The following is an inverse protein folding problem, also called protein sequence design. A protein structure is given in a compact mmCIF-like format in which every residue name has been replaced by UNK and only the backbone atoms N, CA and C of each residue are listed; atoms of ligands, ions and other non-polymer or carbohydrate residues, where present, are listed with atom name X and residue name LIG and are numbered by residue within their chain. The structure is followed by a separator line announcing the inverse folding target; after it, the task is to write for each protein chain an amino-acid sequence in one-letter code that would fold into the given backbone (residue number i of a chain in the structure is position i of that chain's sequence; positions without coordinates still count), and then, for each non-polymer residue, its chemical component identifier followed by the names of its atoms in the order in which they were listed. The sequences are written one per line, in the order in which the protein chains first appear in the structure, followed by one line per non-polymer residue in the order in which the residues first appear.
data_IF_312662856391
#
_entry.id   IF_312662856391
#
_cell.length_a   1.000
_cell.length_b   1.000
_cell.length_c   1.000
_cell.angle_alpha   90.00
_cell.angle_beta   90.00
_cell.angle_gamma   90.00
#
_symmetry.space_group_name_H-M   'P 1'
#
loop_
_entity.id
_entity.type
_entity.pdbx_description
1 polymer ?
#
# COMPACT_ATOMS: atom_id res chain seq x y z
N UNK A 1 -9.81 -25.95 -2.58
CA UNK A 1 -8.26 -25.65 -2.68
C UNK A 1 -7.98 -24.90 -1.35
N UNK A 2 -6.98 -24.97 -0.75
CA UNK A 2 -6.89 -24.01 0.93
C UNK A 2 -6.23 -22.67 0.06
N UNK A 3 -7.29 -22.06 1.12
CA UNK A 3 -6.72 -20.55 1.12
C UNK A 3 -5.30 -20.25 1.24
N UNK A 4 -4.31 -20.53 2.30
CA UNK A 4 -3.66 -20.35 2.99
C UNK A 4 -2.21 -21.02 2.26
N UNK A 5 -2.28 -22.19 1.48
CA UNK A 5 -1.73 -22.34 0.21
C UNK A 5 -1.66 -21.50 -1.43
N UNK A 6 -2.49 -20.96 -1.36
CA UNK A 6 -2.79 -20.07 -2.41
C UNK A 6 -2.32 -18.07 -2.14
N UNK A 7 -2.72 -18.08 -1.59
CA UNK A 7 -2.12 -16.99 -1.07
C UNK A 7 -0.61 -17.17 -0.56
N UNK A 8 0.70 -17.84 -0.29
CA UNK A 8 1.63 -18.31 -0.31
C UNK A 8 1.59 -18.30 -1.68
N UNK A 9 1.38 -18.84 -2.68
CA UNK A 9 2.17 -18.96 -4.21
C UNK A 9 2.34 -17.46 -4.72
N UNK A 10 0.60 -16.78 -4.85
CA UNK A 10 0.48 -15.41 -4.77
C UNK A 10 1.45 -14.53 -4.50
N UNK A 11 1.76 -14.64 -3.19
CA UNK A 11 3.14 -13.76 -2.81
C UNK A 11 4.34 -14.19 -3.02
N UNK A 12 4.39 -15.38 -3.53
CA UNK A 12 5.98 -15.90 -4.02
C UNK A 12 5.96 -15.83 -5.66
N UNK A 13 4.57 -15.13 -6.72
CA UNK A 13 4.83 -14.68 -7.89
C UNK A 13 4.48 -13.62 -8.08
N UNK A 14 4.07 -12.91 -6.89
CA UNK A 14 3.42 -11.38 -7.30
C UNK A 14 4.32 -10.53 -7.96
N UNK A 15 5.55 -10.68 -7.38
CA UNK A 15 6.67 -9.61 -8.37
C UNK A 15 7.29 -10.22 -10.09
N UNK A 16 7.34 -11.47 -10.38
CA UNK A 16 7.69 -12.03 -11.05
C UNK A 16 6.89 -12.27 -11.84
N UNK A 17 5.40 -12.46 -12.07
CA UNK A 17 4.23 -13.08 -12.45
C UNK A 17 2.95 -12.26 -12.14
N UNK A 18 2.67 -11.07 -12.13
CA UNK A 18 1.52 -10.42 -11.94
C UNK A 18 0.01 -11.11 -12.31
N UNK A 19 0.16 -11.45 -13.53
CA UNK A 19 -0.60 -11.93 -14.42
C UNK A 19 -1.33 -13.29 -13.55
N UNK A 20 -0.19 -14.02 -13.10
CA UNK A 20 -0.42 -15.86 -12.63
C UNK A 20 -0.80 -15.22 -11.13
N UNK A 21 -0.08 -14.02 -10.32
CA UNK A 21 -0.68 -13.80 -9.20
C UNK A 21 -1.75 -13.55 -9.32
N UNK A 22 -2.84 -12.62 -10.19
CA UNK A 22 -3.99 -12.53 -10.04
C UNK A 22 -4.85 -13.85 -10.27
N UNK A 23 -4.25 -14.86 -11.06
CA UNK A 23 -5.30 -15.73 -11.38
C UNK A 23 -5.71 -16.34 -10.36
N UNK A 24 -4.15 -16.63 -9.65
CA UNK A 24 -4.47 -17.70 -8.41
C UNK A 24 -5.60 -16.96 -7.40
N UNK A 25 -5.72 -15.62 -6.87
CA UNK A 25 -6.68 -14.75 -6.40
C UNK A 25 -8.02 -15.17 -7.02
N UNK A 26 -8.16 -15.24 -8.36
CA UNK A 26 -9.45 -15.53 -9.05
C UNK A 26 -9.67 -16.74 -8.55
N UNK A 27 -9.37 -18.14 -8.30
CA UNK A 27 -9.29 -19.28 -7.95
C UNK A 27 -10.36 -19.20 -6.51
N UNK A 28 -10.10 -18.12 -5.52
CA UNK A 28 -10.59 -17.93 -4.66
C UNK A 28 -12.25 -17.21 -4.32
N UNK A 29 -12.76 -17.04 -3.33
CA UNK A 29 -13.78 -16.63 -3.27
C UNK A 29 -13.96 -15.14 -3.20
N UNK A 30 -13.25 -14.34 -4.14
CA UNK A 30 -12.43 -12.49 -4.13
C UNK A 30 -13.52 -11.64 -3.74
N UNK A 31 -14.52 -11.69 -4.58
CA UNK A 31 -15.53 -10.75 -4.78
C UNK A 31 -15.84 -10.10 -3.23
N UNK A 32 -16.24 -10.77 -2.28
CA UNK A 32 -16.88 -10.16 -0.94
C UNK A 32 -15.39 -10.12 -0.05
N UNK A 33 -14.49 -10.14 -0.25
CA UNK A 33 -13.55 -10.42 0.44
C UNK A 33 -12.18 -9.22 0.19
N UNK A 34 -12.37 -7.78 1.02
CA UNK A 34 -11.40 -6.98 0.85
C UNK A 34 -10.08 -6.79 0.90
N UNK A 35 -9.82 -8.02 1.45
CA UNK A 35 -8.28 -8.05 1.11
C UNK A 35 -7.86 -8.69 0.11
N UNK A 36 -8.76 -9.42 -0.97
CA UNK A 36 -8.59 -10.23 -2.21
C UNK A 36 -8.59 -9.51 -3.41
N UNK A 37 -9.43 -8.41 -2.74
CA UNK A 37 -9.62 -7.13 -3.80
C UNK A 37 -8.61 -6.22 -3.69
N UNK A 38 -8.37 -6.20 -2.68
CA UNK A 38 -6.59 -4.88 -2.49
C UNK A 38 -5.40 -5.93 -3.26
N UNK A 39 -5.47 -7.21 -3.45
CA UNK A 39 -4.29 -7.55 -3.83
C UNK A 39 -4.14 -7.66 -5.48
N UNK A 40 -5.68 -7.67 -6.02
CA UNK A 40 -5.75 -7.10 -7.33
C UNK A 40 -5.27 -6.15 -7.59
N UNK A 41 -6.10 -5.03 -6.72
CA UNK A 41 -5.68 -3.81 -7.00
C UNK A 41 -4.48 -2.95 -6.83
N UNK A 42 -3.57 -4.24 -5.76
CA UNK A 42 -2.17 -3.79 -5.90
C UNK A 42 -1.42 -4.14 -7.28
N UNK A 43 -1.72 -5.33 -7.66
CA UNK A 43 -1.42 -5.94 -8.79
C UNK A 43 -1.58 -4.84 -9.93
N UNK A 44 -2.67 -4.29 -10.32
CA UNK A 44 -2.90 -3.36 -11.44
C UNK A 44 -1.87 -2.15 -11.29
N UNK A 45 -1.72 -1.33 -9.72
CA UNK A 45 -1.32 -0.45 -9.51
C UNK A 45 0.07 -0.74 -9.68
N UNK A 46 1.00 -1.67 -9.36
CA UNK A 46 2.38 -1.98 -9.89
C UNK A 46 2.69 -2.01 -10.74
N UNK A 47 1.80 -2.61 -12.28
CA UNK A 47 1.84 -2.23 -13.36
C UNK A 47 1.55 -1.40 -14.19
N UNK A 48 0.91 -0.20 -13.38
CA UNK A 48 0.37 0.75 -13.47
C UNK A 48 1.67 1.84 -13.70
N UNK A 49 2.85 1.52 -12.66
CA UNK A 49 3.70 2.33 -12.38
C UNK A 49 5.08 1.47 -12.85
N UNK A 50 5.23 0.71 -12.75
CA UNK A 50 6.33 -0.19 -12.85
C UNK A 50 5.96 -1.02 -14.59
N UNK A 51 7.20 -0.88 -15.73
CA UNK A 51 7.37 -1.84 -16.86
C UNK A 51 7.35 -3.34 -16.26
N UNK A 52 7.33 -4.12 -17.10
CA UNK A 52 7.70 -5.71 -17.48
C UNK A 52 8.90 -6.09 -16.57
N UNK A 53 9.99 -5.11 -16.97
CA UNK A 53 11.05 -5.58 -16.11
C UNK A 53 11.31 -5.13 -14.70
N UNK A 54 10.06 -4.52 -14.14
CA UNK A 54 10.15 -3.86 -13.06
C UNK A 54 10.41 -1.94 -12.71
N UNK A 55 11.26 -1.65 -13.72
CA UNK A 55 11.70 -0.14 -13.94
C UNK A 55 10.71 0.57 -13.88
N UNK A 56 10.56 1.56 -13.03
CA UNK A 56 9.91 2.66 -12.86
C UNK A 56 9.33 3.16 -14.34
N UNK A 57 8.16 3.35 -14.63
CA UNK A 57 7.76 4.34 -15.97
C UNK A 57 7.53 5.71 -16.07
N UNK A 58 8.03 6.38 -16.90
CA UNK A 58 7.85 8.00 -16.48
C UNK A 58 6.60 8.29 -16.18
N UNK A 59 5.54 7.67 -16.72
CA UNK A 59 3.71 8.55 -16.61
C UNK A 59 3.19 7.08 -16.61
N UNK A 60 2.55 7.32 -15.56
CA UNK A 60 1.15 5.93 -14.62
C UNK A 60 0.52 5.69 -16.19
N UNK A 61 0.49 4.39 -16.36
CA UNK A 61 -0.27 3.30 -17.51
C UNK A 61 -2.02 3.32 -17.09
N UNK A 62 -2.38 5.02 -17.20
CA UNK A 62 -3.78 5.15 -16.49
C UNK A 62 -4.41 3.42 -17.09
N UNK A 63 -4.54 3.11 -18.25
CA UNK A 63 -5.61 2.03 -18.44
C UNK A 63 -5.32 0.81 -17.20
N UNK A 64 -4.62 0.64 -16.76
CA UNK A 64 -3.64 -0.29 -15.41
C UNK A 64 -4.53 0.48 -14.06
N UNK A 65 -3.89 1.85 -14.31
CA UNK A 65 -4.80 2.34 -12.86
C UNK A 65 -5.95 2.64 -12.77
N UNK A 66 -6.93 2.81 -13.57
CA UNK A 66 -8.28 2.83 -13.62
C UNK A 66 -8.72 1.34 -13.28
N UNK A 67 -8.33 0.10 -13.38
CA UNK A 67 -8.63 -0.98 -13.36
C UNK A 67 -8.13 -1.46 -11.17
N UNK A 68 -7.11 -0.63 -11.23
CA UNK A 68 -6.73 -0.94 -9.77
C UNK A 68 -7.74 0.18 -8.63
N UNK A 69 -8.10 1.55 -9.42
CA UNK A 69 -9.11 1.86 -8.56
C UNK A 69 -10.35 1.82 -8.57
N UNK A 70 -10.89 0.35 -9.51
CA UNK A 70 -11.84 0.11 -9.49
C UNK A 70 -12.08 -1.03 -8.25
N UNK A 71 -11.42 -1.57 -8.34
CA UNK A 71 -10.47 -2.80 -7.46
C UNK A 71 -10.81 -2.34 -6.14
N UNK A 72 -10.03 -1.34 -6.06
CA UNK A 72 -9.72 -0.73 -4.79
C UNK A 72 -11.01 -0.06 -3.74
N UNK A 73 -11.62 0.51 -4.78
CA UNK A 73 -13.00 1.15 -4.19
C UNK A 73 -13.96 0.25 -3.70
N UNK A 74 -14.17 -1.18 -4.38
CA UNK A 74 -15.08 -2.23 -3.67
C UNK A 74 -14.39 -2.91 -2.35
N UNK A 75 -13.15 -2.68 -2.37
CA UNK A 75 -12.76 -3.25 -1.25
C UNK A 75 -13.04 -2.23 0.11
N UNK A 76 -12.57 -0.74 -0.24
CA UNK A 76 -13.38 -0.13 0.48
C UNK A 76 -14.26 -0.10 1.03
N UNK A 77 -15.28 -0.12 0.29
CA UNK A 77 -17.45 -0.31 0.59
C UNK A 77 -17.67 -1.56 1.16
N UNK A 78 -16.53 -2.74 0.83
CA UNK A 78 -16.98 -3.98 2.18
C UNK A 78 -15.74 -3.98 3.72
N UNK A 79 -15.06 -2.93 3.41
CA UNK A 79 -14.33 -2.58 4.96
C UNK A 79 -12.93 -1.80 4.62
N UNK A 80 -14.04 -0.15 5.38
CA UNK A 80 -13.28 0.97 5.14
C UNK A 80 -12.10 0.99 5.74
N UNK A 81 -12.10 -0.14 7.58
CA UNK A 81 -11.16 0.36 7.51
C UNK A 81 -10.23 -0.38 7.82
N UNK A 82 -10.56 -1.73 7.25
CA UNK A 82 -8.87 -2.73 6.64
C UNK A 82 -7.68 -1.52 6.19
N UNK A 83 -6.56 -1.64 7.32
CA UNK A 83 -5.32 -0.98 6.63
C UNK A 83 -4.58 -0.89 5.40
N UNK A 84 -4.82 -2.73 5.27
CA UNK A 84 -4.11 -2.70 3.57
C UNK A 84 -4.90 -2.30 2.52
N UNK A 85 -6.19 -2.18 2.87
CA UNK A 85 -6.85 -1.28 1.59
C UNK A 85 -6.75 -0.28 1.61
N UNK A 86 -6.68 0.79 2.81
CA UNK A 86 -6.56 2.31 2.87
C UNK A 86 -5.02 2.61 2.48
N UNK A 87 -4.34 1.63 2.68
CA UNK A 87 -2.73 2.40 2.24
C UNK A 87 -2.75 1.68 0.62
N UNK A 88 -3.25 0.49 -0.19
CA UNK A 88 -3.66 0.64 -1.35
C UNK A 88 -4.49 1.99 -1.91
N UNK A 89 -5.33 2.37 -1.26
CA UNK A 89 -5.93 3.57 -1.79
C UNK A 89 -5.81 4.48 -1.51
N UNK A 90 -4.84 4.91 -0.80
CA UNK A 90 -4.03 5.99 -0.69
C UNK A 90 -2.75 6.36 -1.73
N UNK A 91 -2.28 5.03 -1.95
CA UNK A 91 -1.28 4.53 -3.10
C UNK A 91 -1.96 5.13 -4.41
N UNK A 92 -3.46 4.55 -4.87
CA UNK A 92 -4.11 4.70 -5.61
C UNK A 92 -4.36 6.34 -6.33
N UNK A 93 -4.45 6.74 -5.18
CA UNK A 93 -4.98 8.41 -5.17
C UNK A 93 -3.89 9.31 -5.37
N UNK A 94 -2.51 9.12 -4.80
CA UNK A 94 -1.48 9.90 -4.85
C UNK A 94 -0.67 9.84 -5.88
N UNK A 95 -1.39 8.23 -6.74
CA UNK A 95 -0.85 8.47 -8.31
C UNK A 95 -1.32 9.19 -9.18
N UNK A 96 -2.49 9.94 -8.93
CA UNK A 96 -3.48 10.82 -9.30
C UNK A 96 -3.59 11.88 -9.31
N UNK A 97 -2.32 12.43 -8.43
CA UNK A 97 -2.34 13.67 -7.52
C UNK A 97 -3.50 13.91 -6.44
N UNK A 98 -4.40 12.75 -6.30
CA UNK A 98 -5.56 13.55 -5.64
C UNK A 98 -5.00 13.25 -4.03
N UNK A 99 -3.63 14.21 -3.31
CA UNK A 99 -3.39 14.14 -2.20
C UNK A 99 -3.96 14.45 -1.16
N UNK A 100 -5.60 15.03 -1.25
CA UNK A 100 -5.72 15.73 0.10
C UNK A 100 -6.31 13.68 0.29
N UNK A 101 -6.61 13.27 -0.15
CA UNK A 101 -7.62 11.79 -0.36
C UNK A 101 -6.38 10.48 0.02
N UNK A 102 -5.30 10.88 0.09
CA UNK A 102 -4.16 10.16 0.08
C UNK A 102 -3.76 10.54 1.25
N UNK A 103 -3.94 11.47 1.82
CA UNK A 103 -3.03 11.84 2.94
C UNK A 103 -4.46 11.29 3.99
N UNK A 104 -5.56 11.51 4.03
CA UNK A 104 -6.47 10.83 4.67
C UNK A 104 -6.40 9.19 5.16
N UNK A 105 -6.32 8.80 4.30
CA UNK A 105 -6.30 7.19 4.12
C UNK A 105 -4.53 7.10 5.03
N UNK A 106 -3.14 7.28 4.71
CA UNK A 106 -2.61 7.46 5.51
C UNK A 106 -2.38 7.82 7.07
N UNK A 107 -3.51 9.06 7.29
CA UNK A 107 -3.79 9.56 8.44
C UNK A 107 -4.51 8.28 9.41
N UNK A 108 -5.85 8.12 8.76
CA UNK A 108 -6.59 7.05 9.22
C UNK A 108 -5.89 5.48 9.63
N UNK A 109 -5.07 5.32 8.38
CA UNK A 109 -3.71 4.12 9.36
C UNK A 109 -3.23 4.50 10.69
N UNK A 110 -2.77 5.82 10.73
CA UNK A 110 -1.38 5.70 11.88
C UNK A 110 -2.92 6.36 13.06
N UNK A 111 -3.81 6.36 12.91
CA UNK A 111 -4.77 6.72 13.78
C UNK A 111 -5.02 5.12 14.31
N UNK A 112 -5.28 4.41 13.34
CA UNK A 112 -5.58 3.11 14.07
C UNK A 112 -4.39 2.26 14.71
N UNK A 113 -3.50 2.96 14.59
CA UNK A 113 -2.32 2.05 15.38
C UNK A 113 -2.32 1.11 14.92
N UNK A 114 -0.94 0.59 15.75
CA UNK A 114 -0.35 -1.41 15.83
C UNK A 114 -2.03 -1.75 15.81
N UNK A 115 -2.19 -1.51 17.34
CA UNK A 115 -3.55 -2.58 17.92
C UNK A 115 -5.01 -2.04 16.93
N UNK A 116 -4.95 -1.44 16.45
CA UNK A 116 -6.33 -1.26 15.14
C UNK A 116 -5.85 -1.76 14.02
N UNK A 117 -4.56 -1.53 13.52
CA UNK A 117 -4.85 -2.60 11.97
C UNK A 117 -4.53 -3.89 12.18
N UNK A 118 -4.05 -5.02 13.63
CA UNK A 118 -4.44 -6.15 13.97
C UNK A 118 -6.07 -6.45 14.05
N UNK A 119 -6.34 -5.59 14.30
CA UNK A 119 -8.20 -5.82 14.39
C UNK A 119 -9.09 -5.59 12.78
N UNK A 120 -9.72 -5.98 12.97
CA UNK A 120 -10.81 -6.01 11.80
C UNK A 120 -10.58 -7.24 10.89
N UNK A 121 -11.06 -7.08 9.57
CA UNK A 121 -11.18 -8.17 8.69
C UNK A 121 -9.71 -9.13 8.22
N UNK A 122 -9.18 -7.72 7.48
CA UNK A 122 -7.73 -8.16 7.38
C UNK A 122 -6.57 -8.51 8.34
N UNK A 123 -6.91 -8.67 9.65
CA UNK A 123 -5.96 -9.10 10.63
C UNK A 123 -4.47 -8.86 9.70
N UNK A 124 -3.93 -7.78 10.36
CA UNK A 124 -2.35 -8.16 9.70
C UNK A 124 -1.80 -8.50 11.47
N UNK A 125 -0.37 -9.47 11.20
CA UNK A 125 0.16 -9.52 12.22
C UNK A 125 0.91 -8.63 12.98
N UNK A 126 1.70 -8.31 13.96
CA UNK A 126 2.24 -7.47 14.47
C UNK A 126 3.25 -6.61 14.00
N UNK A 127 3.87 -7.29 13.22
CA UNK A 127 4.98 -6.88 12.68
C UNK A 127 5.00 -6.22 10.94
N UNK A 128 3.49 -6.57 10.07
CA UNK A 128 2.96 -6.40 9.18
C UNK A 128 2.25 -4.39 9.68
N UNK A 129 1.58 -4.65 11.27
CA UNK A 129 0.69 -3.51 11.31
C UNK A 129 2.08 -2.40 11.43
N UNK A 130 2.87 -2.83 12.70
CA UNK A 130 4.26 -2.22 12.46
C UNK A 130 4.68 -1.25 11.62
N UNK A 131 5.09 -2.09 10.49
CA UNK A 131 5.82 -2.04 9.38
C UNK A 131 5.03 -0.98 8.82
N UNK A 132 3.53 -1.07 8.31
CA UNK A 132 2.46 -0.08 7.58
C UNK A 132 2.06 0.95 8.69
N UNK A 133 2.20 1.12 9.51
CA UNK A 133 1.53 1.92 10.36
C UNK A 133 3.40 3.14 10.16
N UNK A 134 3.66 2.77 10.24
CA UNK A 134 5.14 3.54 9.98
C UNK A 134 5.41 3.92 8.58
N UNK A 135 5.26 3.16 7.36
CA UNK A 135 5.52 3.54 6.19
C UNK A 135 4.57 4.27 5.46
N UNK A 136 3.39 4.34 6.32
CA UNK A 136 2.50 5.54 6.32
C UNK A 136 3.05 6.78 6.45
N UNK A 137 3.68 7.13 8.22
CA UNK A 137 4.26 8.11 8.04
C UNK A 137 5.28 8.48 6.52
N UNK A 138 5.89 7.51 6.43
CA UNK A 138 6.85 7.80 5.44
C UNK A 138 5.60 8.25 4.18
N UNK A 139 4.70 8.05 3.79
CA UNK A 139 4.15 8.84 2.79
C UNK A 139 3.49 9.69 2.60
N UNK A 140 2.77 9.86 4.44
CA UNK A 140 2.71 11.29 4.89
C UNK A 140 3.84 12.71 4.69
N UNK A 141 5.20 11.98 5.71
CA UNK A 141 6.41 13.05 5.14
C UNK A 141 6.41 13.32 3.34
N UNK A 142 6.33 12.37 2.52
CA UNK A 142 6.35 12.80 1.10
C UNK A 142 5.49 13.51 0.39
N UNK A 143 4.01 13.77 1.24
CA UNK A 143 2.91 14.26 0.77
C UNK A 143 2.76 15.80 1.04
N UNK A 144 3.66 15.93 2.17
CA UNK A 144 3.85 17.12 2.76
C UNK A 144 5.09 18.00 2.63
N UNK A 145 5.98 17.57 1.60
CA UNK A 145 7.02 18.05 1.49
C UNK A 145 7.32 19.33 1.07
N UNK A 146 6.08 19.66 -0.45
CA UNK A 146 6.62 20.96 -0.52
C UNK A 146 5.86 21.64 0.02
N UNK A 147 4.05 21.37 0.30
CA UNK A 147 3.45 22.28 0.96
C UNK A 147 3.46 22.43 2.31
N UNK A 148 3.72 21.33 2.88
CA UNK A 148 4.13 21.84 4.79
C UNK A 148 5.31 20.86 5.18
N UNK A 149 6.43 22.06 4.47
CA UNK A 149 7.78 21.21 5.59
C UNK A 149 8.23 21.15 6.26
N UNK A 150 7.58 22.00 7.39
CA UNK A 150 7.62 21.06 9.73
C UNK A 150 6.61 20.10 9.58
N UNK A 151 5.68 19.72 9.05
CA UNK A 151 4.52 18.87 9.23
C UNK A 151 5.69 17.23 8.51
N UNK A 152 6.05 17.75 6.97
CA UNK A 152 6.80 16.74 6.49
C UNK A 152 7.77 16.25 7.55
N UNK A 153 8.72 17.06 7.84
CA UNK A 153 9.74 16.67 8.81
C UNK A 153 9.72 16.34 9.87
N UNK A 154 8.30 16.24 10.71
CA UNK A 154 7.87 15.67 11.61
C UNK A 154 7.27 14.49 11.40
N UNK A 155 6.76 14.42 10.26
CA UNK A 155 6.37 12.51 9.96
C UNK A 155 7.52 11.85 10.02
N UNK A 156 8.28 12.39 9.49
CA UNK A 156 10.12 12.08 8.76
C UNK A 156 10.68 11.47 10.10
N UNK A 157 10.66 12.48 11.01
CA UNK A 157 11.30 11.83 12.40
C UNK A 157 10.54 10.86 12.93
N UNK A 158 9.32 11.00 13.00
CA UNK A 158 8.48 9.71 13.79
C UNK A 158 8.63 8.29 12.91
N UNK A 159 8.68 8.01 11.82
CA UNK A 159 9.05 7.40 10.47
C UNK A 159 10.98 6.64 10.88
N UNK A 160 11.32 7.44 11.31
CA UNK A 160 13.03 7.28 11.38
C UNK A 160 12.82 6.35 12.93
N UNK A 161 12.48 6.82 13.78
CA UNK A 161 12.17 6.60 15.30
C UNK A 161 11.77 5.62 15.04
N UNK A 162 10.21 5.07 14.21
CA UNK A 162 9.89 3.33 14.33
C UNK A 162 11.02 2.90 13.67
N UNK A 163 12.00 2.86 12.31
CA UNK A 163 12.63 2.45 12.14
C UNK A 163 13.59 1.53 13.10
N UNK A 164 14.27 2.51 13.87
CA UNK A 164 15.01 2.68 15.17
C UNK A 164 14.39 1.61 16.06
N UNK A 165 13.30 1.86 16.34
CA UNK A 165 12.43 0.25 16.93
C UNK A 165 12.16 -0.85 16.47
N UNK A 166 13.17 -1.07 15.72
CA UNK A 166 12.80 -2.64 14.41
C UNK A 166 12.14 -2.32 13.74
N UNK A 167 11.03 -1.31 13.19
CA UNK A 167 9.90 -1.82 12.16
C UNK A 167 10.52 -2.17 10.87
N UNK A 168 10.40 -2.93 10.53
CA UNK A 168 11.35 -2.81 8.70
C UNK A 168 10.34 -2.10 8.08
N UNK A 169 10.44 -2.02 6.75
CA UNK A 169 10.23 -1.21 5.31
C UNK A 169 10.06 -1.22 4.06
N UNK A 170 9.47 -1.46 3.50
CA UNK A 170 9.17 -1.80 2.32
C UNK A 170 9.95 -0.65 1.28
N UNK A 171 10.63 0.83 1.42
CA UNK A 171 11.37 1.38 0.78
C UNK A 171 13.00 1.09 1.36
N UNK A 172 13.35 0.39 0.29
CA UNK A 172 14.47 -0.27 0.10
C UNK A 172 15.11 -0.14 -1.03
N UNK A 173 16.78 0.24 -1.29
CA UNK A 173 17.05 1.00 -0.42
C UNK A 173 16.50 2.31 -0.20
N UNK A 174 16.33 2.61 1.16
CA UNK A 174 15.66 3.94 1.85
C UNK A 174 16.23 5.01 1.41
N UNK A 175 17.76 5.31 0.54
CA UNK A 175 17.73 6.76 0.44
C UNK A 175 17.61 6.74 -0.93
N UNK A 176 17.30 5.94 -1.76
CA UNK A 176 16.26 5.93 -3.13
C UNK A 176 15.19 7.12 -3.04
N UNK A 177 14.65 6.40 -1.82
CA UNK A 177 13.01 7.21 -2.07
C UNK A 177 12.83 8.19 -0.87
N UNK A 178 13.86 8.89 -0.31
CA UNK A 178 14.17 10.33 0.45
C UNK A 178 13.96 11.22 -0.44
N UNK A 179 13.13 12.41 -0.20
CA UNK A 179 12.77 13.51 -0.98
C UNK A 179 13.94 14.45 -0.39
N UNK A 180 14.74 14.59 -0.90
CA UNK A 180 16.25 15.09 -0.92
C UNK A 180 16.99 15.06 0.16
N UNK A 181 18.13 14.33 0.09
CA UNK A 181 19.35 14.90 0.88
C UNK A 181 20.24 15.17 -0.07
N UNK A 182 20.50 16.10 -0.48
CA UNK A 182 21.69 16.92 -1.10
C UNK A 182 21.90 18.17 -0.04
#
# INVERSE_FOLDING_TARGET
MDRGKILEEYRNVLVSDSAKARSLIRKLSYKEDPYLLQCIAQTFLDESRFDENGKQRKEVYWRKWRVAERYIIQAVELDPDCPMVLSTMGSVRRSAGQNDIAIYCYEKIIKLGVKGAMSGKCKLDRDMAKELVNDSKFELYRLYYEDDPVLSGKYLKMYMKGLEKGARTIYRPLKRFLLETN
#
